data_IF_725672292832
#
_entry.id   IF_725672292832
#
_cell.length_a   1.000
_cell.length_b   1.000
_cell.length_c   1.000
_cell.angle_alpha   90.00
_cell.angle_beta   90.00
_cell.angle_gamma   90.00
#
_symmetry.space_group_name_H-M   'P 1'
#
loop_
_entity.id
_entity.type
_entity.pdbx_description
1 polymer ?
#
# COMPACT_ATOMS: atom_id res chain seq x y z
N UNK A 1 21.11 66.64 45.29
CA UNK A 1 20.51 65.77 45.60
C UNK A 1 18.74 65.86 44.87
N UNK A 2 18.57 64.70 44.02
CA UNK A 2 17.10 63.58 43.58
C UNK A 2 16.88 64.85 42.54
N UNK A 3 17.25 64.91 41.25
CA UNK A 3 16.09 65.11 40.45
C UNK A 3 16.18 63.62 39.74
N UNK A 4 14.48 62.72 39.73
CA UNK A 4 14.79 61.04 39.55
C UNK A 4 14.98 60.83 38.07
N UNK A 5 15.59 60.02 37.75
CA UNK A 5 15.88 59.47 36.75
C UNK A 5 14.29 59.28 36.46
N UNK A 6 13.59 59.67 34.74
CA UNK A 6 12.25 59.77 34.31
C UNK A 6 11.72 58.47 35.31
N UNK A 7 11.00 58.74 35.42
CA UNK A 7 9.52 57.47 36.29
C UNK A 7 8.95 57.19 34.87
N UNK A 8 8.14 55.95 35.09
CA UNK A 8 7.01 55.82 34.25
C UNK A 8 5.81 56.89 33.71
N UNK A 9 5.60 57.15 35.28
CA UNK A 9 4.73 58.16 35.13
C UNK A 9 4.98 59.46 34.27
N UNK A 10 6.45 60.22 34.46
CA UNK A 10 6.28 61.34 33.61
C UNK A 10 6.17 61.15 32.05
N UNK A 11 6.19 59.71 31.77
CA UNK A 11 5.69 59.51 30.57
C UNK A 11 4.29 59.34 29.93
N UNK A 12 3.63 58.91 30.78
CA UNK A 12 2.33 59.01 31.04
C UNK A 12 1.55 60.53 30.93
N UNK A 13 2.31 61.72 31.78
CA UNK A 13 1.80 62.84 31.78
C UNK A 13 1.64 63.61 30.76
N UNK A 14 2.70 63.17 29.52
CA UNK A 14 3.05 63.69 28.23
C UNK A 14 2.03 62.64 27.08
N UNK A 15 0.93 62.05 27.37
CA UNK A 15 0.49 61.18 26.82
C UNK A 15 0.54 60.18 25.71
N UNK A 16 1.83 59.44 26.19
CA UNK A 16 2.57 58.87 25.15
C UNK A 16 2.33 57.00 25.80
N UNK A 17 0.90 56.52 25.69
CA UNK A 17 0.61 55.48 26.63
C UNK A 17 0.95 54.06 26.37
N UNK A 18 2.62 53.64 25.29
CA UNK A 18 3.13 53.01 24.73
C UNK A 18 4.12 52.33 25.43
N UNK A 19 4.81 52.81 26.04
CA UNK A 19 6.05 52.51 26.85
C UNK A 19 5.73 50.94 27.45
N UNK A 20 6.28 50.12 27.46
CA UNK A 20 6.59 48.96 28.03
C UNK A 20 7.80 48.28 28.66
N UNK A 21 8.07 47.44 29.35
CA UNK A 21 9.09 47.24 30.20
C UNK A 21 10.30 46.65 29.39
N UNK A 22 10.17 46.76 28.34
CA UNK A 22 11.09 45.69 27.60
C UNK A 22 12.17 46.96 26.71
N UNK A 23 11.08 48.15 26.44
CA UNK A 23 11.50 49.59 26.10
C UNK A 23 12.33 50.25 26.91
N UNK A 24 12.28 50.27 28.07
CA UNK A 24 13.07 50.37 29.37
C UNK A 24 14.28 50.23 29.12
N UNK A 25 14.77 49.58 28.93
CA UNK A 25 16.22 48.70 29.36
C UNK A 25 16.99 49.11 28.02
N UNK A 26 16.34 49.53 26.64
CA UNK A 26 17.71 49.76 25.66
C UNK A 26 17.60 51.57 26.11
N UNK A 27 16.96 52.13 26.49
CA UNK A 27 16.55 53.72 26.95
C UNK A 27 17.99 54.03 27.96
N UNK A 28 17.91 53.02 28.57
CA UNK A 28 18.30 52.84 30.61
C UNK A 28 19.91 53.14 29.87
N UNK A 29 20.43 52.48 28.76
CA UNK A 29 21.36 52.28 28.33
C UNK A 29 21.97 53.56 27.30
N UNK A 30 20.99 54.22 26.93
CA UNK A 30 20.96 55.96 26.23
C UNK A 30 21.34 57.23 26.83
N UNK A 31 20.88 56.93 28.51
CA UNK A 31 21.03 57.93 29.33
C UNK A 31 22.26 57.79 29.97
N UNK A 32 22.59 56.47 29.94
CA UNK A 32 23.92 56.24 30.39
C UNK A 32 25.36 56.53 29.65
N UNK A 33 25.05 56.85 28.37
CA UNK A 33 25.92 57.17 27.69
C UNK A 33 25.66 58.82 27.07
N UNK A 34 24.48 59.33 27.07
CA UNK A 34 24.58 60.90 27.53
C UNK A 34 25.18 61.84 29.05
N UNK A 35 26.37 62.81 28.06
CA UNK A 35 27.35 63.18 28.91
C UNK A 35 26.78 64.50 29.76
N UNK A 36 25.90 65.18 29.08
CA UNK A 36 25.48 66.28 29.31
C UNK A 36 23.71 65.45 30.62
N UNK A 37 24.12 65.96 31.59
CA UNK A 37 23.14 65.65 32.98
C UNK A 37 22.35 66.27 32.74
N UNK A 38 21.80 67.77 31.79
CA UNK A 38 20.61 69.17 31.91
C UNK A 38 19.88 68.65 30.85
N UNK A 39 20.04 67.97 29.73
CA UNK A 39 19.29 67.62 28.57
C UNK A 39 18.21 66.84 28.51
N UNK A 40 17.06 67.71 28.25
CA UNK A 40 15.71 67.28 28.41
C UNK A 40 15.55 66.25 26.82
N UNK A 41 15.66 65.03 26.62
CA UNK A 41 14.84 65.10 25.31
C UNK A 41 13.89 65.83 24.94
N UNK A 42 13.31 66.09 23.59
CA UNK A 42 11.91 66.05 23.22
C UNK A 42 11.09 65.41 22.75
N UNK A 43 10.00 65.80 22.87
CA UNK A 43 8.43 64.87 22.51
C UNK A 43 8.96 64.26 21.13
N UNK A 44 9.85 64.85 19.97
CA UNK A 44 10.16 64.36 18.87
C UNK A 44 11.18 62.99 19.03
N UNK A 45 12.02 63.04 20.06
CA UNK A 45 13.32 62.48 19.74
C UNK A 45 12.40 61.21 21.58
N UNK A 46 11.42 61.37 21.91
CA UNK A 46 11.15 60.55 22.65
C UNK A 46 10.12 59.57 21.79
N UNK A 47 9.23 60.26 21.12
CA UNK A 47 8.23 59.67 19.91
C UNK A 47 9.42 59.00 18.67
N UNK A 48 10.35 59.45 18.48
CA UNK A 48 11.14 58.90 17.92
C UNK A 48 11.67 56.99 18.20
N UNK A 49 12.64 56.79 19.61
CA UNK A 49 12.53 56.27 20.46
C UNK A 49 11.36 55.13 20.71
N UNK A 50 10.26 55.81 20.99
CA UNK A 50 9.24 54.82 20.64
C UNK A 50 8.34 54.04 19.61
N UNK A 51 8.84 54.68 18.64
CA UNK A 51 8.75 54.16 17.30
C UNK A 51 9.72 53.14 16.92
N UNK A 52 11.00 53.44 16.91
CA UNK A 52 12.12 52.38 17.10
C UNK A 52 11.86 51.10 17.36
N UNK A 53 11.63 50.62 15.75
CA UNK A 53 11.34 49.00 15.96
C UNK A 53 12.59 48.40 16.16
N UNK A 54 12.69 47.85 17.47
CA UNK A 54 14.21 47.07 17.84
C UNK A 54 14.54 45.63 16.49
N UNK A 55 15.46 46.02 16.23
CA UNK A 55 16.09 45.25 14.59
C UNK A 55 16.64 43.55 15.39
N UNK A 56 15.95 42.86 15.01
CA UNK A 56 16.21 41.47 15.56
C UNK A 56 16.59 40.27 14.00
N UNK A 57 17.75 39.74 13.92
CA UNK A 57 18.08 38.77 12.34
C UNK A 57 17.76 36.97 13.08
N UNK A 58 16.78 36.71 13.25
CA UNK A 58 16.16 35.52 13.52
C UNK A 58 15.84 35.07 12.23
N UNK A 59 16.11 33.59 12.18
CA UNK A 59 16.17 32.51 11.21
C UNK A 59 15.11 31.72 11.56
N UNK A 60 14.39 31.18 10.44
CA UNK A 60 13.49 29.97 10.74
C UNK A 60 14.53 28.84 10.00
N UNK A 61 14.67 27.61 11.35
CA UNK A 61 14.94 26.52 10.74
C UNK A 61 14.01 25.53 10.75
N UNK A 62 13.58 24.86 9.58
CA UNK A 62 12.50 24.09 9.19
C UNK A 62 13.30 23.22 7.85
N UNK A 63 12.91 21.42 7.84
CA UNK A 63 13.00 21.44 6.45
C UNK A 63 12.50 21.97 5.76
N UNK A 64 13.29 21.91 4.64
CA UNK A 64 12.09 22.94 3.28
C UNK A 64 11.51 22.07 2.07
N UNK A 65 12.28 20.83 2.05
CA UNK A 65 11.48 19.55 1.85
C UNK A 65 11.12 18.03 2.68
N UNK A 66 9.98 17.73 2.32
CA UNK A 66 9.12 16.87 2.88
C UNK A 66 8.70 16.27 2.10
N UNK A 67 8.20 14.68 1.76
CA UNK A 67 7.40 13.74 1.60
C UNK A 67 6.31 13.02 2.64
N UNK A 68 5.35 12.96 1.31
CA UNK A 68 4.02 11.97 2.28
C UNK A 68 3.43 10.96 1.94
N UNK A 69 2.87 10.01 1.52
CA UNK A 69 2.35 9.17 1.16
C UNK A 69 1.46 9.55 0.75
N UNK A 70 0.55 9.87 -0.60
CA UNK A 70 -0.64 9.79 -0.77
C UNK A 70 -1.76 8.64 0.31
N UNK A 71 -3.14 9.52 0.89
CA UNK A 71 -4.01 8.84 1.60
C UNK A 71 -3.43 8.94 3.25
N UNK A 72 -2.36 9.41 3.42
CA UNK A 72 -1.84 10.38 5.14
C UNK A 72 -1.64 11.53 4.75
N UNK A 73 -2.20 12.20 5.63
CA UNK A 73 -2.09 13.40 5.92
C UNK A 73 -0.44 14.01 6.37
N UNK A 74 -0.24 15.10 6.46
CA UNK A 74 0.62 15.69 6.19
C UNK A 74 0.56 16.57 7.73
N UNK A 75 1.79 16.12 8.49
CA UNK A 75 2.36 17.67 9.48
C UNK A 75 3.95 17.61 9.65
N UNK A 76 4.40 18.98 9.51
CA UNK A 76 5.55 19.20 9.81
C UNK A 76 6.13 18.97 11.34
N UNK A 77 7.40 18.98 11.13
CA UNK A 77 8.05 19.16 12.99
C UNK A 77 7.84 20.78 13.18
N UNK A 78 7.90 21.02 14.63
CA UNK A 78 7.80 22.34 14.96
C UNK A 78 8.89 22.88 14.86
N UNK A 79 8.50 24.00 13.89
CA UNK A 79 9.97 24.89 13.39
C UNK A 79 10.85 25.66 14.42
N UNK A 80 12.05 25.37 14.08
CA UNK A 80 12.98 26.36 15.38
C UNK A 80 13.27 27.68 15.20
N UNK A 81 13.64 28.38 15.75
CA UNK A 81 14.35 30.17 15.22
C UNK A 81 15.49 30.25 16.16
N UNK A 82 16.72 30.64 15.20
CA UNK A 82 18.13 30.66 15.57
C UNK A 82 18.49 32.07 15.08
N UNK A 83 19.57 32.55 15.42
CA UNK A 83 20.25 33.78 15.46
C UNK A 83 19.74 34.83 16.39
N UNK A 84 19.36 36.06 16.29
CA UNK A 84 18.90 36.88 17.29
C UNK A 84 17.89 36.28 18.32
N UNK A 85 17.81 37.21 19.52
CA UNK A 85 16.87 37.03 19.86
C UNK A 85 15.64 37.52 19.93
N UNK A 86 14.21 37.44 20.22
CA UNK A 86 13.14 37.83 19.05
C UNK A 86 12.53 38.52 20.66
N UNK A 87 11.63 39.26 19.42
CA UNK A 87 10.81 40.30 20.73
C UNK A 87 10.16 40.11 20.59
N UNK A 88 9.55 39.69 21.97
CA UNK A 88 8.12 39.42 22.65
C UNK A 88 7.68 37.87 21.64
N UNK A 89 6.62 37.77 21.77
CA UNK A 89 5.93 36.01 21.16
C UNK A 89 6.14 36.63 19.61
N UNK A 90 6.12 35.09 18.80
CA UNK A 90 6.35 34.84 17.42
C UNK A 90 4.75 34.59 16.82
N UNK A 91 4.00 35.36 16.11
CA UNK A 91 3.17 35.10 15.18
C UNK A 91 3.40 34.06 13.80
N UNK A 92 3.14 33.43 13.94
CA UNK A 92 3.53 32.15 12.28
C UNK A 92 1.65 32.41 11.66
N UNK A 93 2.40 32.92 10.06
CA UNK A 93 1.57 32.71 8.85
C UNK A 93 2.56 31.68 8.15
N UNK A 94 1.21 31.30 6.86
CA UNK A 94 1.71 30.95 5.47
C UNK A 94 0.85 31.42 3.97
N UNK A 95 1.62 31.81 3.47
CA UNK A 95 1.46 32.13 1.81
C UNK A 95 2.23 31.18 1.13
N UNK A 96 2.40 31.73 0.11
CA UNK A 96 2.37 30.91 -1.64
C UNK A 96 1.48 30.82 -2.36
N UNK A 97 1.86 29.72 -3.64
CA UNK A 97 0.54 29.44 -4.16
C UNK A 97 -0.28 28.27 -4.20
N UNK A 98 0.44 27.24 -2.65
CA UNK A 98 -0.50 26.03 -2.48
C UNK A 98 -0.87 26.48 -1.03
N UNK A 99 -1.26 27.80 -0.51
CA UNK A 99 -1.47 28.08 0.83
C UNK A 99 -2.54 27.40 1.38
N UNK A 100 -3.71 27.49 0.16
CA UNK A 100 -4.88 27.23 0.73
C UNK A 100 -5.31 26.00 0.91
N UNK A 101 -4.56 25.03 0.73
CA UNK A 101 -4.52 23.53 0.92
C UNK A 101 -4.00 23.39 2.16
N UNK A 102 -3.06 24.63 3.14
CA UNK A 102 -2.47 23.69 4.05
C UNK A 102 -3.08 24.63 5.52
N UNK A 103 -3.02 24.50 6.15
CA UNK A 103 -2.88 25.00 8.07
C UNK A 103 -1.98 25.64 8.50
N UNK A 104 -1.47 26.46 9.21
CA UNK A 104 -0.69 26.72 10.48
C UNK A 104 -1.53 26.95 11.44
N UNK A 105 -0.63 26.35 12.60
CA UNK A 105 -0.72 26.68 14.18
C UNK A 105 0.00 28.30 14.17
N UNK A 106 -0.36 28.94 14.37
CA UNK A 106 -0.07 30.74 14.58
C UNK A 106 0.89 30.96 15.76
N UNK A 107 0.69 29.93 16.62
CA UNK A 107 1.57 30.23 18.18
C UNK A 107 3.01 29.03 17.71
N UNK A 108 2.50 27.83 17.20
CA UNK A 108 4.45 27.11 17.16
C UNK A 108 4.56 26.93 15.54
N UNK A 109 4.22 27.29 14.64
CA UNK A 109 4.59 27.53 13.24
C UNK A 109 4.35 25.90 12.64
N UNK A 110 3.37 24.97 13.42
CA UNK A 110 3.61 23.60 12.67
C UNK A 110 2.61 23.58 11.86
N UNK A 111 2.76 23.40 10.23
CA UNK A 111 2.46 23.22 9.45
C UNK A 111 1.41 22.08 9.03
N UNK A 112 0.25 21.63 8.45
CA UNK A 112 -0.60 20.62 8.04
C UNK A 112 -1.30 20.95 6.69
N UNK A 113 -1.17 19.32 6.47
CA UNK A 113 -2.17 19.42 5.09
C UNK A 113 -3.22 17.75 5.19
N UNK A 114 -3.92 18.24 4.29
CA UNK A 114 -5.06 16.97 4.55
C UNK A 114 -4.03 15.98 3.40
N UNK A 115 -4.86 14.82 3.96
CA UNK A 115 -3.98 13.94 2.63
C UNK A 115 -4.90 13.80 1.48
N UNK A 116 -3.99 13.48 0.53
CA UNK A 116 -4.31 13.52 -0.93
C UNK A 116 -4.18 12.05 -1.93
N UNK A 117 -4.35 12.84 -3.32
CA UNK A 117 -4.85 11.74 -3.73
C UNK A 117 -3.54 12.17 -5.46
N UNK A 118 -2.83 11.23 -5.68
CA UNK A 118 -1.68 11.56 -6.24
C UNK A 118 -2.35 11.20 -7.48
N UNK A 119 -2.87 10.23 -7.87
CA UNK A 119 -3.41 10.53 -9.27
C UNK A 119 -4.60 11.95 -9.68
N UNK A 120 -5.23 12.90 -8.72
CA UNK A 120 -6.05 13.60 -8.65
C UNK A 120 -5.69 14.80 -8.10
N UNK A 121 -4.06 15.54 -8.47
CA UNK A 121 -3.56 16.50 -7.72
C UNK A 121 -4.34 18.06 -7.53
N UNK A 122 -4.33 18.65 -6.60
CA UNK A 122 -4.59 19.73 -6.49
C UNK A 122 -4.00 20.98 -6.66
N UNK A 123 -2.69 20.99 -5.82
CA UNK A 123 -1.55 22.07 -6.26
C UNK A 123 -1.99 22.57 -7.32
N UNK A 124 -1.84 23.87 -7.75
CA UNK A 124 -1.82 24.57 -8.65
C UNK A 124 -1.01 24.23 -10.32
N UNK A 125 0.04 23.77 -9.62
CA UNK A 125 0.75 23.16 -11.00
C UNK A 125 0.32 21.66 -11.63
N UNK A 126 -0.38 21.04 -10.49
CA UNK A 126 -0.59 19.96 -10.82
C UNK A 126 0.74 18.39 -10.92
N UNK A 127 1.34 19.34 -9.85
CA UNK A 127 2.77 18.34 -9.89
C UNK A 127 2.74 17.51 -8.99
N UNK A 128 1.90 17.64 -7.62
CA UNK A 128 2.15 17.16 -6.37
C UNK A 128 3.13 17.37 -5.53
N UNK A 129 3.54 18.52 -6.14
CA UNK A 129 5.11 18.94 -5.62
C UNK A 129 4.06 20.45 -5.02
N UNK A 130 3.49 20.18 -3.46
CA UNK A 130 2.96 21.66 -2.94
C UNK A 130 4.11 22.74 -2.32
N UNK A 131 4.00 23.76 -2.32
CA UNK A 131 4.99 24.81 -2.55
C UNK A 131 4.15 25.80 -1.74
N UNK A 132 4.85 25.79 -0.51
CA UNK A 132 4.35 27.17 0.37
C UNK A 132 5.53 27.88 1.15
N UNK A 133 5.04 29.00 1.50
CA UNK A 133 6.13 30.17 2.35
C UNK A 133 5.49 30.25 3.59
N UNK A 134 6.16 29.98 4.95
CA UNK A 134 6.13 30.29 6.30
C UNK A 134 6.69 31.34 6.75
N UNK A 135 6.00 32.44 7.21
CA UNK A 135 6.78 33.32 7.31
C UNK A 135 6.18 33.72 9.11
N UNK A 136 7.14 33.86 9.48
CA UNK A 136 7.71 33.75 11.46
C UNK A 136 7.72 35.39 11.47
N UNK A 137 6.98 35.98 12.14
CA UNK A 137 6.99 37.49 13.07
C UNK A 137 6.61 37.85 14.19
N UNK A 138 7.96 38.55 14.73
CA UNK A 138 7.73 39.07 16.26
C UNK A 138 6.94 40.41 16.26
N UNK A 139 7.18 40.49 17.67
CA UNK A 139 5.97 42.01 18.59
C UNK A 139 6.55 42.95 17.77
N UNK A 140 7.79 42.95 17.42
CA UNK A 140 8.18 44.49 16.49
C UNK A 140 8.02 44.53 15.46
N UNK A 141 7.78 43.21 14.87
CA UNK A 141 7.64 43.26 13.02
C UNK A 141 9.02 42.72 12.74
N UNK A 142 9.82 42.25 13.14
CA UNK A 142 10.67 41.46 12.80
C UNK A 142 10.85 40.31 11.96
N UNK A 143 10.59 39.90 10.72
CA UNK A 143 10.31 38.79 9.78
C UNK A 143 11.32 37.90 9.37
N UNK A 144 10.97 36.65 9.52
CA UNK A 144 11.78 35.87 8.82
C UNK A 144 10.86 34.66 7.64
N UNK A 145 11.44 34.50 6.85
CA UNK A 145 10.10 33.26 5.80
C UNK A 145 11.17 32.65 5.41
N UNK A 146 10.40 30.82 5.23
CA UNK A 146 11.43 29.86 4.48
C UNK A 146 10.07 29.26 3.94
N UNK A 147 10.47 28.68 2.39
CA UNK A 147 9.81 27.89 1.30
C UNK A 147 10.07 26.56 2.09
N UNK A 148 9.02 25.74 2.19
CA UNK A 148 8.37 24.18 1.87
C UNK A 148 7.89 24.04 0.92
N UNK A 149 8.63 23.38 0.47
CA UNK A 149 7.63 21.85 -0.29
C UNK A 149 7.36 20.69 0.39
N UNK A 150 5.28 20.19 -0.25
CA UNK A 150 5.98 18.66 0.50
C UNK A 150 5.44 18.18 -1.15
N UNK A 151 5.93 17.19 -0.89
CA UNK A 151 5.72 16.15 -2.54
C UNK A 151 4.86 15.24 -1.42
N UNK A 152 3.44 14.94 -2.76
CA UNK A 152 2.97 13.81 -2.95
C UNK A 152 3.55 12.49 -3.11
N UNK A 153 3.71 11.45 -2.47
CA UNK A 153 4.47 10.34 -3.60
C UNK A 153 3.10 8.95 -3.65
N UNK A 154 3.26 8.67 -4.45
CA UNK A 154 2.35 7.43 -5.44
C UNK A 154 2.56 6.27 -4.30
N UNK A 155 1.46 6.10 -4.02
CA UNK A 155 0.99 4.83 -3.56
C UNK A 155 0.09 3.86 -4.20
N UNK A 156 0.76 2.98 -5.02
CA UNK A 156 -0.18 2.00 -5.86
C UNK A 156 -1.60 1.58 -5.32
N UNK A 157 -2.60 2.22 -6.21
CA UNK A 157 -3.77 1.83 -5.75
C UNK A 157 -4.49 0.34 -6.81
N UNK A 158 -5.04 -0.80 -6.13
CA UNK A 158 -4.82 -1.80 -7.11
C UNK A 158 -6.93 -1.69 -6.84
N UNK A 159 -7.44 -1.54 -8.47
CA UNK A 159 -8.90 -1.42 -8.46
C UNK A 159 -9.31 -2.80 -8.78
N UNK A 160 -10.12 -3.75 -7.65
CA UNK A 160 -10.21 -4.85 -8.01
C UNK A 160 -11.34 -4.82 -8.84
N UNK A 161 -11.71 -5.89 -10.01
CA UNK A 161 -12.31 -6.02 -11.49
C UNK A 161 -13.00 -7.36 -11.13
N UNK A 162 -14.57 -7.46 -11.65
CA UNK A 162 -14.84 -9.15 -11.88
C UNK A 162 -14.70 -9.43 -13.03
N UNK A 163 -14.54 -10.92 -12.84
CA UNK A 163 -14.64 -11.96 -13.64
C UNK A 163 -15.78 -13.11 -13.82
N UNK A 164 -16.15 -13.38 -14.33
CA UNK A 164 -16.88 -14.80 -14.83
C UNK A 164 -16.95 -15.87 -15.58
N UNK A 165 -16.71 -17.37 -14.91
CA UNK A 165 -16.74 -18.14 -15.81
C UNK A 165 -17.35 -19.51 -14.75
N UNK A 166 -18.08 -20.42 -15.75
CA UNK A 166 -18.43 -21.46 -15.18
C UNK A 166 -20.26 -20.94 -14.34
N UNK A 167 -20.90 -19.81 -14.58
CA UNK A 167 -21.58 -19.74 -13.99
C UNK A 167 -21.10 -18.66 -12.72
N UNK A 168 -19.44 -18.88 -12.20
CA UNK A 168 -18.97 -18.15 -10.66
C UNK A 168 -18.64 -16.96 -10.71
N UNK A 169 -18.84 -16.21 -9.89
CA UNK A 169 -17.92 -14.88 -10.30
C UNK A 169 -16.78 -14.32 -8.86
N UNK A 170 -15.80 -13.99 -9.70
CA UNK A 170 -14.62 -13.82 -9.05
C UNK A 170 -14.25 -12.45 -8.72
N UNK A 171 -13.42 -12.33 -8.31
CA UNK A 171 -12.86 -10.83 -7.98
C UNK A 171 -11.39 -11.04 -8.35
N UNK A 172 -10.42 -9.71 -8.82
CA UNK A 172 -8.92 -9.86 -8.67
C UNK A 172 -8.31 -9.37 -7.66
N UNK A 173 -7.63 -9.67 -7.21
CA UNK A 173 -6.48 -9.42 -6.11
C UNK A 173 -5.19 -9.34 -6.34
N UNK A 174 -4.10 -8.27 -6.05
CA UNK A 174 -3.06 -8.11 -6.36
C UNK A 174 -1.79 -8.37 -4.98
N UNK A 175 -0.97 -9.05 -5.40
CA UNK A 175 -0.07 -9.55 -5.28
C UNK A 175 0.88 -8.39 -4.32
N UNK A 176 1.06 -7.90 -2.75
CA UNK A 176 2.03 -7.34 -2.02
C UNK A 176 3.37 -7.91 -2.79
N UNK A 177 3.43 -8.72 -2.68
CA UNK A 177 4.37 -9.56 -3.10
C UNK A 177 5.28 -9.84 -3.93
N UNK A 178 4.58 -9.72 -5.24
CA UNK A 178 5.17 -10.27 -6.53
C UNK A 178 4.17 -9.03 -7.40
N UNK A 179 3.67 -8.29 -7.34
CA UNK A 179 2.51 -7.03 -7.94
C UNK A 179 1.60 -7.88 -9.04
N UNK A 180 1.78 -9.55 -8.79
CA UNK A 180 0.85 -9.91 -9.82
C UNK A 180 -0.15 -10.30 -9.71
N UNK A 181 -1.67 -10.04 -10.38
CA UNK A 181 -2.59 -10.27 -10.10
C UNK A 181 -3.38 -11.47 -10.55
N UNK A 182 -4.25 -11.99 -9.35
CA UNK A 182 -4.65 -13.49 -8.99
C UNK A 182 -6.29 -13.08 -9.23
N UNK A 183 -6.54 -14.20 -9.15
CA UNK A 183 -8.08 -14.37 -8.41
C UNK A 183 -8.58 -14.52 -7.06
N UNK A 184 -9.45 -14.17 -6.47
CA UNK A 184 -9.76 -14.08 -4.87
C UNK A 184 -9.90 -15.30 -4.09
N UNK A 185 -10.31 -16.49 -5.17
CA UNK A 185 -10.59 -17.74 -4.80
C UNK A 185 -10.41 -18.95 -5.51
N UNK A 186 -10.24 -20.10 -5.13
CA UNK A 186 -10.07 -21.31 -6.08
C UNK A 186 -11.34 -21.07 -6.91
N UNK A 187 -11.08 -21.68 -7.95
CA UNK A 187 -12.12 -22.05 -9.21
C UNK A 187 -13.14 -22.94 -8.56
N UNK A 188 -14.30 -22.62 -8.44
CA UNK A 188 -15.51 -23.59 -8.27
C UNK A 188 -15.95 -22.60 -6.61
N UNK A 189 -15.16 -22.39 -5.97
CA UNK A 189 -15.36 -21.75 -4.81
C UNK A 189 -16.62 -20.33 -4.67
N UNK A 190 -17.49 -20.73 -3.74
CA UNK A 190 -18.93 -19.94 -3.68
C UNK A 190 -18.48 -18.42 -3.02
N UNK A 191 -17.24 -18.39 -1.48
CA UNK A 191 -16.49 -17.50 -1.37
C UNK A 191 -15.10 -17.66 -1.10
N UNK A 192 -14.52 -16.49 -0.91
CA UNK A 192 -13.38 -16.19 -0.57
C UNK A 192 -13.41 -16.99 1.14
N UNK A 193 -12.15 -17.55 1.37
CA UNK A 193 -12.07 -18.42 2.30
C UNK A 193 -11.86 -17.51 3.62
N UNK A 194 -13.23 -17.47 4.51
CA UNK A 194 -13.17 -17.48 6.19
C UNK A 194 -12.09 -18.02 6.84
N UNK A 195 -11.96 -19.01 7.02
CA UNK A 195 -11.08 -19.74 7.77
C UNK A 195 -10.30 -21.36 7.03
N UNK A 196 -9.25 -21.41 7.14
CA UNK A 196 -8.30 -22.47 6.88
C UNK A 196 -9.48 -23.71 6.19
N UNK A 197 -10.35 -24.25 7.07
CA UNK A 197 -11.37 -24.91 7.11
C UNK A 197 -12.72 -24.95 6.06
N UNK A 198 -12.70 -23.60 5.73
CA UNK A 198 -14.09 -23.02 4.84
C UNK A 198 -14.34 -24.27 3.67
N UNK A 199 -15.39 -24.92 3.92
CA UNK A 199 -15.71 -25.95 2.68
C UNK A 199 -16.46 -25.33 1.45
N UNK A 200 -16.92 -23.65 1.79
CA UNK A 200 -17.69 -23.45 0.69
C UNK A 200 -16.51 -22.54 0.31
N UNK A 201 -15.34 -22.57 0.16
CA UNK A 201 -13.86 -21.53 -0.25
C UNK A 201 -13.41 -22.93 -1.44
N UNK A 202 -13.78 -24.15 -1.29
CA UNK A 202 -12.63 -25.37 -1.37
C UNK A 202 -12.79 -25.00 -2.80
N UNK A 203 -13.85 -24.91 -3.52
CA UNK A 203 -13.89 -25.13 -5.00
C UNK A 203 -13.92 -26.35 -5.33
N UNK A 204 -13.55 -26.68 -7.14
CA UNK A 204 -14.06 -28.17 -7.51
C UNK A 204 -12.15 -28.41 -7.31
N UNK A 205 -12.05 -29.63 -7.76
CA UNK A 205 -11.13 -30.41 -8.10
C UNK A 205 -10.68 -30.97 -9.45
N UNK A 206 -10.34 -30.37 -10.16
CA UNK A 206 -9.71 -30.58 -11.35
C UNK A 206 -8.71 -31.53 -11.86
N UNK A 207 -9.04 -32.31 -12.74
CA UNK A 207 -8.32 -33.61 -13.37
C UNK A 207 -6.73 -33.03 -14.27
N UNK A 208 -5.66 -32.87 -13.82
CA UNK A 208 -4.69 -32.14 -14.59
C UNK A 208 -4.99 -32.21 -15.98
N UNK A 209 -4.38 -30.51 -16.88
CA UNK A 209 -5.02 -30.56 -17.96
C UNK A 209 -6.50 -30.47 -19.02
N UNK A 210 -6.98 -31.11 -17.77
CA UNK A 210 -8.72 -31.52 -18.31
C UNK A 210 -9.27 -30.10 -18.40
N UNK A 211 -10.43 -29.90 -19.59
CA UNK A 211 -11.45 -28.96 -19.19
C UNK A 211 -12.62 -28.90 -18.34
N UNK A 212 -13.16 -28.14 -18.18
CA UNK A 212 -14.40 -27.83 -17.43
C UNK A 212 -15.43 -28.78 -17.99
N UNK A 213 -16.00 -29.87 -17.50
CA UNK A 213 -16.84 -30.77 -18.34
C UNK A 213 -17.68 -31.53 -17.21
N UNK A 214 -17.90 -31.09 -15.73
CA UNK A 214 -18.10 -31.71 -14.88
C UNK A 214 -17.23 -32.40 -14.17
N UNK A 215 -16.77 -33.31 -14.37
CA UNK A 215 -15.47 -34.06 -13.54
C UNK A 215 -14.73 -33.39 -12.08
N UNK A 216 -14.85 -32.32 -12.55
CA UNK A 216 -14.28 -31.23 -11.34
C UNK A 216 -15.41 -30.99 -9.80
N UNK A 217 -16.66 -31.70 -10.13
CA UNK A 217 -17.55 -31.30 -9.09
C UNK A 217 -16.92 -32.57 -8.11
N UNK A 218 -17.48 -32.18 -6.81
CA UNK A 218 -16.69 -33.27 -5.60
C UNK A 218 -17.27 -34.30 -5.46
N UNK A 219 -18.49 -33.98 -5.73
CA UNK A 219 -20.02 -34.80 -6.24
C UNK A 219 -19.72 -35.88 -7.38
N UNK A 220 -19.10 -35.32 -8.47
CA UNK A 220 -19.28 -36.04 -9.85
C UNK A 220 -18.89 -37.72 -9.98
N UNK A 221 -19.92 -38.25 -10.66
CA UNK A 221 -19.83 -39.34 -10.57
C UNK A 221 -18.21 -40.33 -11.68
N UNK A 222 -17.30 -41.71 -11.38
CA UNK A 222 -16.21 -42.02 -11.27
C UNK A 222 -16.40 -42.98 -12.51
N UNK A 223 -15.21 -43.08 -13.49
CA UNK A 223 -15.23 -44.01 -14.63
C UNK A 223 -13.73 -45.12 -14.82
N UNK A 224 -13.15 -45.94 -14.80
CA UNK A 224 -12.27 -46.05 -15.15
C UNK A 224 -11.27 -46.08 -16.50
N UNK A 225 -12.69 -46.02 -17.07
CA UNK A 225 -12.34 -45.92 -19.13
C UNK A 225 -11.75 -44.48 -19.25
N UNK A 226 -10.09 -44.15 -19.46
CA UNK A 226 -9.21 -42.90 -19.89
C UNK A 226 -10.56 -42.64 -21.31
N UNK A 227 -9.92 -41.50 -21.45
CA UNK A 227 -10.33 -40.51 -22.85
C UNK A 227 -9.07 -40.97 -23.83
N UNK A 228 -9.47 -41.01 -24.72
CA UNK A 228 -8.63 -41.51 -26.54
C UNK A 228 -8.16 -39.93 -26.56
N UNK A 229 -8.61 -39.10 -26.83
CA UNK A 229 -8.63 -37.39 -27.05
C UNK A 229 -8.62 -36.36 -25.75
N UNK A 230 -8.23 -35.48 -25.96
CA UNK A 230 -8.22 -34.52 -25.17
C UNK A 230 -9.52 -33.70 -25.04
N UNK A 231 -10.40 -33.87 -25.79
CA UNK A 231 -11.92 -33.90 -25.89
C UNK A 231 -12.95 -34.75 -25.11
N UNK A 232 -13.61 -34.16 -24.16
CA UNK A 232 -15.03 -34.79 -24.26
C UNK A 232 -16.00 -35.22 -25.13
N UNK A 233 -16.34 -36.43 -25.60
CA UNK A 233 -16.95 -36.09 -27.11
C UNK A 233 -18.18 -36.97 -26.76
N UNK A 234 -18.93 -37.47 -25.27
CA UNK A 234 -19.21 -38.46 -25.22
C UNK A 234 -20.55 -37.55 -24.85
N UNK A 235 -21.43 -38.41 -24.48
CA UNK A 235 -23.05 -37.90 -23.67
C UNK A 235 -22.96 -38.46 -22.69
N UNK A 236 -23.05 -37.76 -21.22
CA UNK A 236 -22.48 -37.44 -19.81
C UNK A 236 -21.58 -36.98 -19.30
N UNK A 237 -21.65 -35.93 -18.95
CA UNK A 237 -21.06 -34.88 -18.01
C UNK A 237 -20.03 -36.20 -17.48
N UNK A 238 -18.73 -35.32 -18.31
CA UNK A 238 -17.16 -36.03 -17.84
C UNK A 238 -17.10 -36.42 -16.47
N UNK A 239 -17.34 -37.86 -16.29
CA UNK A 239 -17.14 -38.91 -15.73
C UNK A 239 -15.43 -38.56 -14.54
N UNK A 240 -15.16 -38.14 -13.56
CA UNK A 240 -13.69 -38.02 -12.68
C UNK A 240 -13.09 -39.39 -13.16
N UNK A 241 -11.77 -39.99 -14.01
CA UNK A 241 -11.40 -41.01 -14.34
C UNK A 241 -10.51 -41.35 -12.94
N UNK A 242 -10.59 -42.96 -12.87
CA UNK A 242 -10.20 -43.52 -11.43
C UNK A 242 -9.20 -44.58 -12.39
N UNK A 243 -8.32 -45.12 -11.35
CA UNK A 243 -7.89 -46.60 -11.76
C UNK A 243 -6.60 -45.86 -12.56
N UNK A 244 -6.33 -45.05 -12.73
CA UNK A 244 -5.25 -44.68 -14.31
C UNK A 244 -4.21 -43.29 -13.61
N UNK A 245 -3.04 -43.50 -14.17
CA UNK A 245 -2.49 -42.13 -13.75
C UNK A 245 -2.70 -40.89 -14.29
N UNK A 246 -3.69 -41.01 -15.15
CA UNK A 246 -3.94 -39.84 -16.24
C UNK A 246 -5.70 -40.41 -16.63
N UNK A 247 -6.17 -39.04 -16.83
CA UNK A 247 -7.39 -39.19 -17.17
C UNK A 247 -7.92 -39.56 -19.45
N UNK A 248 -6.47 -39.43 -19.50
CA UNK A 248 -6.48 -39.33 -20.96
C UNK A 248 -5.42 -39.93 -21.46
N UNK A 249 -5.77 -40.78 -22.35
CA UNK A 249 -4.03 -40.98 -23.33
C UNK A 249 -3.39 -40.52 -24.17
N UNK A 250 -4.07 -39.74 -24.39
CA UNK A 250 -3.46 -38.44 -25.42
C UNK A 250 -2.54 -37.53 -24.73
N UNK A 251 -1.64 -36.81 -25.37
CA UNK A 251 -0.66 -35.76 -25.10
C UNK A 251 -0.19 -36.42 -23.51
N UNK A 252 0.64 -37.72 -23.92
CA UNK A 252 1.25 -38.07 -22.85
C UNK A 252 2.62 -36.98 -21.69
N UNK A 253 3.16 -36.61 -22.65
CA UNK A 253 4.21 -35.64 -22.50
C UNK A 253 3.29 -34.34 -21.63
N UNK A 254 2.12 -33.66 -21.99
CA UNK A 254 1.83 -32.97 -21.70
C UNK A 254 1.75 -31.23 -22.48
N UNK A 255 2.53 -31.29 -23.29
CA UNK A 255 2.67 -30.50 -23.52
C UNK A 255 2.12 -29.25 -24.36
N UNK A 256 0.77 -30.01 -24.66
CA UNK A 256 -0.80 -29.74 -25.57
C UNK A 256 -1.56 -28.93 -24.44
N UNK A 257 -1.84 -29.69 -22.99
CA UNK A 257 -2.64 -29.38 -22.01
C UNK A 257 -1.61 -28.41 -21.23
N UNK A 258 -0.53 -28.27 -21.13
CA UNK A 258 0.62 -27.17 -20.95
C UNK A 258 0.26 -25.95 -21.18
N UNK A 259 0.35 -26.15 -22.31
CA UNK A 259 0.07 -24.77 -23.71
C UNK A 259 -1.08 -24.57 -23.47
N UNK A 260 -2.09 -25.34 -23.20
CA UNK A 260 -3.98 -24.88 -23.14
C UNK A 260 -3.93 -24.06 -21.77
N UNK A 261 -3.25 -24.40 -20.66
CA UNK A 261 -3.90 -23.82 -19.70
C UNK A 261 -3.15 -23.10 -19.18
N UNK A 262 -1.95 -22.45 -19.84
CA UNK A 262 -0.57 -21.66 -20.02
C UNK A 262 -1.82 -20.00 -20.55
N UNK A 263 -3.06 -20.57 -21.84
CA UNK A 263 -3.32 -19.24 -22.38
C UNK A 263 -4.39 -18.49 -21.65
N UNK A 264 -4.56 -17.17 -22.30
CA UNK A 264 -5.62 -16.36 -21.91
C UNK A 264 -6.56 -16.94 -22.13
N UNK A 265 -7.40 -17.06 -20.47
CA UNK A 265 -8.82 -17.57 -20.80
C UNK A 265 -8.83 -19.16 -20.59
N UNK A 266 -7.28 -19.84 -20.89
CA UNK A 266 -6.78 -21.36 -21.16
C UNK A 266 -7.38 -22.17 -19.93
N UNK A 267 -7.50 -23.56 -20.64
CA UNK A 267 -8.09 -24.22 -19.29
C UNK A 267 -9.66 -24.05 -18.95
N UNK A 268 -9.50 -23.87 -17.62
CA UNK A 268 -10.86 -23.46 -16.89
C UNK A 268 -11.26 -22.28 -16.08
N UNK A 269 -9.55 -20.73 -16.36
CA UNK A 269 -9.70 -19.39 -16.19
C UNK A 269 -10.72 -18.95 -17.12
N UNK A 270 -10.66 -17.63 -16.50
CA UNK A 270 -11.61 -16.67 -17.17
C UNK A 270 -10.25 -15.90 -18.07
N UNK A 271 -10.76 -15.18 -18.75
CA UNK A 271 -9.63 -14.39 -19.78
C UNK A 271 -9.72 -12.81 -18.43
N UNK A 272 -8.10 -12.34 -18.48
CA UNK A 272 -6.93 -12.58 -19.09
C UNK A 272 -6.49 -13.22 -17.92
N UNK A 273 -7.03 -14.65 -16.93
CA UNK A 273 -6.03 -15.21 -16.54
C UNK A 273 -6.00 -16.67 -17.17
N UNK A 274 -4.85 -17.43 -16.36
CA UNK A 274 -4.72 -18.77 -16.72
C UNK A 274 -4.23 -18.94 -15.66
N UNK A 275 -3.70 -20.99 -15.70
CA UNK A 275 -3.24 -21.30 -14.51
C UNK A 275 -1.61 -21.32 -14.50
N UNK A 276 -1.27 -20.92 -12.65
CA UNK A 276 -0.28 -20.53 -13.08
C UNK A 276 0.86 -22.03 -13.64
N UNK A 277 2.10 -21.38 -13.65
CA UNK A 277 3.85 -22.45 -14.06
C UNK A 277 3.89 -22.70 -12.60
N UNK A 278 4.71 -24.05 -12.54
CA UNK A 278 5.24 -23.84 -11.70
C UNK A 278 6.61 -22.83 -10.69
N UNK A 279 6.89 -22.32 -11.85
CA UNK A 279 7.61 -20.83 -11.32
C UNK A 279 7.24 -19.88 -10.80
N UNK A 280 5.63 -19.50 -11.34
CA UNK A 280 5.10 -18.35 -11.15
C UNK A 280 4.37 -18.32 -9.69
N UNK A 281 3.86 -20.00 -10.13
CA UNK A 281 3.35 -20.10 -8.22
C UNK A 281 4.48 -20.14 -6.84
N UNK A 282 5.37 -20.43 -7.72
CA UNK A 282 6.74 -21.06 -6.65
C UNK A 282 7.32 -19.45 -6.52
N UNK A 283 7.24 -18.55 -6.95
CA UNK A 283 7.45 -17.03 -6.64
C UNK A 283 6.47 -16.78 -5.77
N UNK A 284 5.66 -16.80 -6.18
CA UNK A 284 4.40 -16.16 -4.87
C UNK A 284 4.49 -16.87 -3.28
N UNK A 285 4.20 -18.57 -3.77
CA UNK A 285 4.65 -18.70 -2.34
C UNK A 285 5.70 -18.29 -1.50
N UNK A 286 6.65 -18.47 -2.00
CA UNK A 286 8.15 -18.23 -1.51
C UNK A 286 7.99 -16.40 -0.74
N UNK A 287 7.54 -15.41 -1.54
CA UNK A 287 7.34 -14.26 -1.10
C UNK A 287 6.25 -13.76 -0.03
N UNK A 288 5.61 -14.98 -0.25
CA UNK A 288 3.99 -14.57 0.35
C UNK A 288 4.81 -15.65 2.06
N UNK A 289 5.96 -16.24 1.89
CA UNK A 289 6.24 -16.73 3.39
C UNK A 289 5.29 -17.71 3.55
N UNK A 290 4.61 -18.39 2.54
CA UNK A 290 3.61 -19.32 2.85
C UNK A 290 4.75 -20.40 3.05
N UNK A 291 3.90 -21.47 4.48
CA UNK A 291 5.12 -22.59 5.13
C UNK A 291 4.46 -23.70 5.42
N UNK A 292 2.66 -23.37 5.55
CA UNK A 292 1.93 -24.70 5.86
C UNK A 292 0.51 -23.59 5.68
N UNK A 293 -0.38 -24.63 6.22
CA UNK A 293 -1.72 -24.24 5.47
C UNK A 293 -2.34 -22.78 6.47
N UNK A 294 -1.70 -22.95 7.53
CA UNK A 294 -2.07 -21.81 8.63
C UNK A 294 -1.56 -20.00 7.78
N UNK A 295 0.11 -20.36 7.31
CA UNK A 295 0.38 -19.26 6.81
C UNK A 295 -0.23 -18.79 5.09
N UNK A 296 -0.83 -19.85 4.64
CA UNK A 296 -1.35 -20.28 3.14
C UNK A 296 -2.72 -19.74 3.33
N UNK A 297 -3.69 -19.62 4.74
CA UNK A 297 -5.13 -19.03 4.94
C UNK A 297 -4.76 -17.83 5.32
N UNK A 298 -3.35 -17.25 6.06
CA UNK A 298 -3.36 -15.84 6.51
C UNK A 298 -2.71 -15.06 5.57
N UNK A 299 -2.40 -15.30 4.68
CA UNK A 299 -1.79 -14.49 2.96
C UNK A 299 -2.90 -14.00 2.53
N UNK A 300 -2.39 -13.07 1.55
CA UNK A 300 -3.78 -11.82 0.54
C UNK A 300 -4.28 -13.27 -0.22
N UNK A 301 -4.13 -14.15 -0.87
CA UNK A 301 -5.13 -15.41 -1.25
C UNK A 301 -5.73 -15.64 -0.67
N UNK A 302 -5.88 -15.85 0.74
CA UNK A 302 -6.72 -16.61 1.60
C UNK A 302 -6.72 -18.14 1.25
N UNK A 303 -5.89 -18.95 0.96
CA UNK A 303 -5.89 -20.61 0.21
C UNK A 303 -6.28 -21.00 1.28
N UNK A 304 -7.07 -22.14 1.08
CA UNK A 304 -8.09 -22.62 1.95
C UNK A 304 -7.14 -24.26 2.12
N UNK A 305 -7.35 -24.56 2.76
CA UNK A 305 -6.98 -26.46 2.88
C UNK A 305 -8.15 -27.19 2.21
N UNK A 306 -8.51 -27.08 1.01
CA UNK A 306 -9.40 -27.55 0.13
C UNK A 306 -9.76 -29.48 -0.29
N UNK A 307 -8.21 -30.20 -0.06
CA UNK A 307 -7.99 -31.34 -0.09
C UNK A 307 -7.82 -31.76 -1.05
N UNK A 308 -7.80 -33.14 -1.60
CA UNK A 308 -7.75 -33.31 -3.26
C UNK A 308 -8.95 -35.01 -3.18
N UNK A 309 -8.78 -35.22 -4.57
CA UNK A 309 -9.55 -36.50 -5.08
C UNK A 309 -8.68 -37.31 -5.47
N UNK A 310 -8.95 -38.35 -4.95
CA UNK A 310 -7.83 -39.23 -5.12
C UNK A 310 -7.78 -40.31 -6.60
N UNK A 311 -7.00 -40.80 -7.30
CA UNK A 311 -7.26 -41.74 -8.20
C UNK A 311 -8.09 -42.67 -8.11
N UNK A 312 -8.41 -43.06 -6.97
CA UNK A 312 -9.60 -44.29 -6.25
C UNK A 312 -10.75 -43.31 -6.23
N UNK A 313 -10.77 -42.26 -6.89
CA UNK A 313 -12.17 -41.05 -6.94
C UNK A 313 -12.57 -40.57 -5.34
N UNK A 314 -11.98 -40.96 -4.20
CA UNK A 314 -12.43 -41.00 -2.86
C UNK A 314 -11.79 -39.34 -2.39
N UNK A 315 -12.40 -38.49 -2.04
CA UNK A 315 -11.71 -37.53 -1.50
C UNK A 315 -12.07 -37.35 0.43
N UNK A 316 -10.60 -37.65 0.90
CA UNK A 316 -10.71 -38.15 2.51
C UNK A 316 -10.84 -36.89 3.09
N UNK A 317 -12.06 -37.39 4.07
CA UNK A 317 -12.75 -36.46 5.00
C UNK A 317 -11.57 -35.51 5.30
N UNK A 318 -10.44 -36.39 6.31
CA UNK A 318 -9.55 -36.01 7.46
C UNK A 318 -8.64 -35.28 7.08
N UNK A 319 -8.17 -35.23 5.67
CA UNK A 319 -6.51 -34.75 4.90
C UNK A 319 -6.89 -33.12 4.66
N UNK A 320 -7.25 -32.17 5.26
CA UNK A 320 -7.34 -30.97 4.55
C UNK A 320 -6.01 -30.68 3.78
N UNK A 321 -5.11 -30.69 3.38
CA UNK A 321 -3.79 -29.87 2.78
C UNK A 321 -4.78 -28.82 1.61
N UNK A 322 -3.54 -28.09 1.60
CA UNK A 322 -3.60 -27.54 0.37
C UNK A 322 -2.70 -27.94 -0.49
N UNK A 323 -4.27 -27.90 -1.72
CA UNK A 323 -3.14 -28.79 -2.76
C UNK A 323 -3.29 -27.61 -3.92
N UNK A 324 -2.70 -27.21 -4.55
CA UNK A 324 -3.06 -26.23 -6.03
C UNK A 324 -2.48 -27.00 -7.02
N UNK A 325 -2.85 -26.96 -8.04
CA UNK A 325 -2.56 -27.68 -9.26
C UNK A 325 -0.75 -26.18 -10.21
N UNK A 326 -0.43 -26.70 -10.79
CA UNK A 326 0.28 -25.69 -11.97
C UNK A 326 0.04 -26.50 -13.19
N UNK A 327 0.05 -25.62 -13.96
CA UNK A 327 -0.12 -25.79 -15.49
C UNK A 327 1.67 -26.55 -15.82
N UNK A 328 2.59 -27.23 -15.14
CA UNK A 328 3.50 -27.58 -15.45
C UNK A 328 4.00 -29.06 -15.41
N UNK A 329 3.78 -29.64 -16.39
CA UNK A 329 4.20 -31.31 -16.61
C UNK A 329 5.37 -31.54 -15.99
N UNK A 330 5.93 -32.74 -15.73
CA UNK A 330 6.99 -33.21 -16.06
C UNK A 330 7.51 -33.31 -17.28
N UNK A 331 8.56 -32.84 -16.90
CA UNK A 331 9.57 -33.22 -18.33
C UNK A 331 10.33 -34.89 -18.47
N UNK A 332 9.86 -35.33 -19.69
CA UNK A 332 10.38 -36.63 -19.61
C UNK A 332 10.06 -37.95 -18.60
N UNK A 333 8.17 -38.05 -18.72
CA UNK A 333 7.92 -39.27 -17.38
C UNK A 333 8.61 -40.30 -18.33
N UNK A 334 8.64 -41.12 -17.70
CA UNK A 334 9.28 -42.75 -17.59
C UNK A 334 7.74 -43.18 -17.62
N UNK A 335 7.46 -44.22 -18.81
CA UNK A 335 6.19 -45.04 -19.04
C UNK A 335 5.66 -45.72 -17.42
N UNK A 336 4.71 -44.79 -17.29
CA UNK A 336 3.91 -45.38 -15.77
C UNK A 336 3.66 -44.13 -15.28
N UNK A 337 4.80 -42.91 -14.99
CA UNK A 337 4.75 -42.12 -13.94
C UNK A 337 4.28 -40.22 -15.36
N UNK A 338 3.33 -40.33 -15.79
CA UNK A 338 2.44 -38.95 -16.03
C UNK A 338 1.90 -38.62 -14.63
N UNK A 339 2.95 -37.78 -14.74
CA UNK A 339 3.13 -36.84 -13.47
C UNK A 339 2.61 -35.17 -13.62
N UNK A 340 2.49 -34.06 -12.79
CA UNK A 340 2.91 -32.58 -13.15
C UNK A 340 2.77 -32.43 -11.65
N UNK A 341 3.51 -31.45 -12.07
CA UNK A 341 3.41 -30.51 -10.25
C UNK A 341 2.21 -29.82 -10.09
N UNK A 342 2.77 -29.68 -8.09
CA UNK A 342 1.12 -29.47 -7.61
C UNK A 342 2.28 -28.41 -6.16
N UNK A 343 1.64 -27.60 -5.92
CA UNK A 343 1.79 -27.11 -4.48
C UNK A 343 1.18 -27.80 -3.24
N UNK A 344 1.56 -28.05 -2.02
CA UNK A 344 1.23 -28.57 -1.15
C UNK A 344 1.45 -27.39 0.48
N UNK A 345 0.57 -27.13 1.09
CA UNK A 345 1.05 -26.83 2.34
C UNK A 345 0.29 -27.77 3.51
N UNK A 346 0.91 -28.37 4.31
CA UNK A 346 0.76 -29.17 5.82
C UNK A 346 -0.36 -28.29 6.67
N UNK A 347 -1.26 -29.44 7.17
CA UNK A 347 -1.98 -28.43 8.63
C UNK A 347 -0.73 -28.46 9.67
N UNK A 348 -0.48 -29.38 9.90
CA UNK A 348 0.09 -30.24 11.43
C UNK A 348 1.31 -29.79 11.59
N UNK A 349 2.22 -29.40 10.18
CA UNK A 349 3.69 -28.82 10.23
C UNK A 349 4.29 -27.69 9.48
N UNK A 350 5.77 -27.08 9.39
CA UNK A 350 6.01 -26.67 8.52
C UNK A 350 6.69 -27.26 7.68
N UNK A 351 5.22 -27.86 6.52
CA UNK A 351 6.17 -28.71 5.30
C UNK A 351 4.99 -28.14 4.53
N UNK A 352 5.63 -26.78 3.28
CA UNK A 352 4.99 -26.83 2.16
C UNK A 352 5.87 -26.50 1.23
N UNK A 353 5.83 -27.24 -0.08
CA UNK A 353 6.59 -26.52 -1.28
C UNK A 353 6.22 -27.85 -2.31
N UNK A 354 6.72 -27.97 -3.95
CA UNK A 354 6.51 -28.25 -4.97
C UNK A 354 6.56 -29.81 -4.71
N UNK A 355 5.67 -30.80 -5.27
CA UNK A 355 5.97 -32.13 -5.54
C UNK A 355 5.53 -32.38 -6.89
N UNK A 356 5.64 -33.87 -7.25
CA UNK A 356 4.40 -34.04 -8.45
C UNK A 356 3.35 -35.34 -8.25
N UNK A 357 2.57 -35.46 -8.48
CA UNK A 357 1.57 -36.17 -8.53
C UNK A 357 0.75 -36.78 -9.71
N UNK A 358 0.03 -38.02 -10.21
CA UNK A 358 -0.61 -38.19 -11.21
C UNK A 358 -1.26 -37.76 -11.55
N UNK A 359 -1.82 -37.34 -12.60
CA UNK A 359 -2.36 -36.33 -13.44
C UNK A 359 -4.07 -36.53 -13.06
N UNK A 360 -4.13 -37.86 -12.75
CA UNK A 360 -5.51 -38.65 -12.23
C UNK A 360 -6.07 -37.88 -10.96
N UNK A 361 -5.38 -37.21 -9.88
CA UNK A 361 -5.75 -36.83 -9.26
C UNK A 361 -6.79 -35.29 -9.61
N UNK A 362 -7.84 -34.80 -8.77
CA UNK A 362 -8.27 -34.03 -8.66
C UNK A 362 -7.89 -32.85 -7.33
N UNK A 363 -6.88 -31.60 -7.88
CA UNK A 363 -6.90 -30.72 -7.13
C UNK A 363 -7.25 -29.17 -7.25
N UNK A 364 -7.37 -28.63 -6.30
CA UNK A 364 -7.72 -26.84 -6.69
C UNK A 364 -7.24 -26.60 -7.60
N UNK A 365 -6.85 -25.07 -8.22
CA UNK A 365 -7.35 -24.29 -9.37
C UNK A 365 -6.98 -22.98 -8.99
N UNK A 366 -5.71 -22.16 -8.71
CA UNK A 366 -6.14 -20.70 -8.59
C UNK A 366 -4.98 -20.10 -9.79
N UNK A 367 -6.15 -19.23 -10.48
CA UNK A 367 -5.29 -18.32 -11.69
C UNK A 367 -4.67 -17.03 -11.32
N UNK A 368 -3.79 -16.94 -12.34
CA UNK A 368 -3.16 -15.72 -12.57
C UNK A 368 -3.31 -15.15 -13.72
N UNK A 369 -3.04 -13.24 -13.46
CA UNK A 369 -3.20 -13.11 -14.78
C UNK A 369 -2.03 -13.24 -15.70
N UNK A 370 -2.15 -13.54 -17.18
CA UNK A 370 -1.32 -13.57 -17.99
C UNK A 370 -0.68 -11.82 -18.10
N UNK A 371 -1.46 -10.89 -17.83
CA UNK A 371 -0.46 -9.64 -17.63
C UNK A 371 1.00 -9.87 -16.81
N UNK A 372 1.76 -9.33 -16.85
CA UNK A 372 3.17 -9.76 -16.09
C UNK A 372 2.64 -8.42 -14.65
N UNK A 373 3.28 -8.18 -13.75
CA UNK A 373 3.21 -7.23 -12.35
C UNK A 373 2.64 -6.11 -13.47
N UNK A 374 2.02 -5.21 -12.85
CA UNK A 374 1.36 -4.23 -13.51
C UNK A 374 2.61 -3.51 -13.46
N UNK A 375 3.52 -2.97 -13.86
CA UNK A 375 4.86 -1.96 -13.75
C UNK A 375 4.53 -1.05 -12.32
N UNK A 376 5.28 -0.66 -11.65
CA UNK A 376 5.11 0.32 -10.86
C UNK A 376 5.52 1.42 -12.08
N UNK A 377 4.12 1.96 -12.26
CA UNK A 377 3.95 3.31 -13.05
C UNK A 377 4.52 4.04 -12.50
N UNK A 378 5.32 4.60 -13.71
CA UNK A 378 6.38 6.09 -13.37
C UNK A 378 5.62 6.97 -12.36
#
# INVERSE_FOLDING_TARGET
>A
DNDPVPTVRDYLDIEIGTVKDNNLSLKNLRIAAEKDRTKKDSVEEIRAIVSSQSKASFKINLIAVASVAEKDAFTSPTPTLTGDSRVGDITWTIGGEDADKFTINAKNGVVSMIARDYEKPVDKDKDNDYKVTITATDFDKNTDSKDLKVKVTNVHEFVSSEYSVAGVTYRSVHSPNTGRVWLDRNLGADQVAKFKGDQKSYGYLYQWGRAHDQHEQRTSGTSSKQFTSLKNTGVNNGPFIIGNSDWTSADSAGKEREKSWGAAGGGVCPKPFKIPSKEELEEEMTKSNITNADSAFSSFLKIPSAGYRSKSGNIPENHPAVLLWTRSPVPDPVVGDIDAYYFTASINNNDAGFHTIERSYGLSIRCISIHDSIPPSD
#
